data_IF_801843816339
#
_entry.id   IF_801843816339
#
_cell.length_a   1.000
_cell.length_b   1.000
_cell.length_c   1.000
_cell.angle_alpha   90.00
_cell.angle_beta   90.00
_cell.angle_gamma   90.00
#
_symmetry.space_group_name_H-M   'P 1'
#
loop_
_entity.id
_entity.type
_entity.pdbx_description
1 polymer ?
#
# COMPACT_ATOMS: atom_id res chain seq x y z
N UNK A 1 20.61 -7.96 7.15
CA UNK A 1 19.43 -6.83 7.35
C UNK A 1 19.24 -6.66 6.02
N UNK A 2 19.60 -7.04 5.01
CA UNK A 2 19.55 -6.37 3.43
C UNK A 2 17.99 -7.06 3.04
N UNK A 3 17.57 -8.03 3.92
CA UNK A 3 16.37 -8.84 2.67
C UNK A 3 14.94 -7.63 3.12
N UNK A 4 14.97 -6.75 4.00
CA UNK A 4 13.67 -6.09 4.27
C UNK A 4 13.91 -4.71 3.29
N UNK A 5 14.75 -5.10 2.39
CA UNK A 5 14.32 -3.84 1.02
C UNK A 5 14.84 -4.74 -0.26
N UNK A 6 14.26 -5.85 0.05
CA UNK A 6 14.39 -6.41 -1.16
C UNK A 6 12.97 -7.44 -1.93
N UNK A 7 12.47 -7.71 -2.70
CA UNK A 7 11.16 -8.08 -3.12
C UNK A 7 11.04 -9.52 -2.35
N UNK A 8 11.74 -9.96 -2.09
CA UNK A 8 11.72 -11.62 -1.03
C UNK A 8 10.75 -10.87 -0.06
N UNK A 9 11.01 -9.83 0.88
CA UNK A 9 10.09 -9.39 2.19
C UNK A 9 9.19 -8.74 2.06
N UNK A 10 8.28 -8.79 0.79
CA UNK A 10 7.00 -8.26 0.03
C UNK A 10 5.84 -9.70 0.30
N UNK A 11 4.83 -9.58 1.62
CA UNK A 11 4.46 -10.59 1.32
C UNK A 11 2.74 -10.32 1.00
N UNK A 12 1.79 -11.16 0.49
CA UNK A 12 0.75 -10.38 0.12
C UNK A 12 -0.22 -9.73 0.91
N UNK A 13 -0.20 -8.37 0.10
CA UNK A 13 -0.82 -7.17 0.80
C UNK A 13 -2.84 -7.76 1.14
N UNK A 14 -2.59 -7.37 2.81
CA UNK A 14 -3.71 -7.85 2.92
C UNK A 14 -4.92 -7.17 3.19
N UNK A 15 -4.74 -5.51 3.43
CA UNK A 15 -5.38 -4.55 3.77
C UNK A 15 -6.71 -4.61 3.33
N UNK A 16 -6.58 -4.63 1.63
CA UNK A 16 -7.89 -4.15 0.87
C UNK A 16 -8.80 -5.29 1.33
N UNK A 17 -8.09 -6.84 1.57
CA UNK A 17 -9.67 -7.63 1.29
C UNK A 17 -10.24 -8.03 3.15
N UNK A 18 -9.24 -7.52 4.21
CA UNK A 18 -9.44 -7.02 5.33
C UNK A 18 -10.43 -6.11 5.54
N UNK A 19 -10.24 -4.77 4.94
CA UNK A 19 -11.35 -4.05 4.89
C UNK A 19 -12.72 -3.90 4.01
N UNK A 20 -12.46 -5.29 3.06
CA UNK A 20 -13.76 -5.56 2.39
C UNK A 20 -14.58 -6.69 3.34
N UNK A 21 -13.91 -7.25 4.18
CA UNK A 21 -14.20 -8.12 5.14
C UNK A 21 -15.05 -7.48 5.98
N UNK A 22 -14.14 -6.13 6.87
CA UNK A 22 -14.79 -5.24 7.85
C UNK A 22 -15.95 -4.75 7.59
N UNK A 23 -16.43 -4.50 6.11
CA UNK A 23 -17.46 -3.39 5.72
C UNK A 23 -18.45 -4.26 5.33
N UNK A 24 -18.17 -5.58 5.27
CA UNK A 24 -19.21 -6.37 4.58
C UNK A 24 -19.86 -6.62 6.24
N UNK A 25 -19.36 -7.27 7.28
CA UNK A 25 -19.54 -7.36 8.25
C UNK A 25 -20.17 -6.82 9.21
N UNK A 26 -19.47 -5.05 9.41
CA UNK A 26 -20.19 -4.68 10.26
C UNK A 26 -20.03 -3.06 9.65
N UNK A 27 -19.63 -2.47 8.45
CA UNK A 27 -19.96 -1.53 7.59
C UNK A 27 -21.21 -0.83 7.30
N UNK A 28 -21.82 0.39 7.52
CA UNK A 28 -22.75 1.11 7.16
C UNK A 28 -22.97 1.22 5.52
N UNK A 29 -21.42 1.54 5.26
CA UNK A 29 -21.20 1.87 3.85
C UNK A 29 -20.67 1.01 2.83
N UNK A 30 -20.46 0.95 1.67
CA UNK A 30 -20.21 0.29 0.86
C UNK A 30 -18.43 1.11 0.50
N UNK A 31 -17.44 -0.09 0.18
CA UNK A 31 -16.32 0.16 -0.02
C UNK A 31 -15.73 1.47 -1.07
N UNK A 32 -16.80 1.74 -2.23
CA UNK A 32 -16.81 2.43 -3.19
C UNK A 32 -17.03 4.55 -2.28
N UNK A 33 -17.95 4.05 -1.27
CA UNK A 33 -18.35 5.49 -0.21
C UNK A 33 -17.14 5.62 0.11
N UNK A 34 -16.42 4.61 1.02
CA UNK A 34 -14.94 5.12 1.97
C UNK A 34 -13.98 5.56 1.39
N UNK A 35 -13.87 4.87 -0.26
CA UNK A 35 -12.88 5.12 -0.93
C UNK A 35 -12.56 6.86 -1.29
N UNK A 36 -13.65 7.30 -1.64
CA UNK A 36 -13.81 8.71 -1.83
C UNK A 36 -13.07 9.75 -1.51
N UNK A 37 -13.08 9.98 0.08
CA UNK A 37 -11.91 10.89 0.83
C UNK A 37 -11.08 10.62 0.24
N UNK A 38 -10.55 9.32 0.14
CA UNK A 38 -8.99 8.82 -0.28
C UNK A 38 -8.67 8.98 -1.83
N UNK A 39 -9.29 8.51 -3.29
CA UNK A 39 -9.08 9.54 -4.09
C UNK A 39 -9.23 10.82 -4.15
N UNK A 40 -10.27 11.48 -3.46
CA UNK A 40 -10.13 13.11 -3.77
C UNK A 40 -8.39 13.65 -2.75
N UNK A 41 -8.07 13.11 -1.75
CA UNK A 41 -6.68 13.27 -1.52
C UNK A 41 -5.68 13.07 -2.37
N UNK A 42 -5.48 11.30 -2.52
CA UNK A 42 -4.73 11.12 -3.69
C UNK A 42 -4.68 12.39 -5.13
N UNK A 43 -5.91 12.38 -6.06
CA UNK A 43 -6.30 12.97 -6.86
C UNK A 43 -5.73 14.97 -7.03
N UNK A 44 -6.64 14.98 -5.96
CA UNK A 44 -6.27 17.01 -5.85
C UNK A 44 -5.44 17.41 -4.30
N UNK A 45 -5.01 16.29 -4.09
CA UNK A 45 -3.68 16.37 -3.17
C UNK A 45 -3.80 17.00 -2.09
N UNK A 46 -2.71 16.82 -0.98
CA UNK A 46 -3.03 17.34 0.34
C UNK A 46 -1.76 18.25 0.95
N UNK A 47 -1.53 19.48 1.96
CA UNK A 47 -0.05 19.88 2.12
C UNK A 47 0.66 19.57 2.55
N UNK A 48 2.15 19.09 2.67
CA UNK A 48 3.05 18.66 2.95
C UNK A 48 3.44 18.71 4.50
N UNK A 49 3.02 17.85 5.10
CA UNK A 49 3.52 17.86 6.89
C UNK A 49 5.13 18.00 6.95
N UNK A 50 5.42 19.02 8.17
CA UNK A 50 6.40 18.85 8.59
C UNK A 50 7.44 16.84 8.76
N UNK A 51 6.20 16.43 8.90
CA UNK A 51 6.49 15.08 9.40
C UNK A 51 6.43 14.13 7.78
N UNK A 52 5.93 14.41 7.14
CA UNK A 52 6.03 13.99 5.81
C UNK A 52 6.86 14.07 4.94
N UNK A 53 8.00 15.67 5.11
CA UNK A 53 8.80 16.19 4.18
C UNK A 53 10.11 15.61 5.06
N UNK A 54 10.30 15.30 6.68
CA UNK A 54 11.38 15.04 7.42
C UNK A 54 11.64 13.10 7.03
N UNK A 55 10.05 12.84 6.98
CA UNK A 55 10.66 11.24 6.61
C UNK A 55 11.06 10.72 5.45
N UNK A 56 10.67 11.96 4.39
CA UNK A 56 10.76 11.39 3.08
C UNK A 56 12.07 12.22 2.41
N UNK A 57 12.51 13.07 2.94
CA UNK A 57 13.58 13.54 2.70
C UNK A 57 14.86 12.96 2.12
N UNK A 58 15.48 13.59 0.74
CA UNK A 58 16.13 13.34 0.13
C UNK A 58 17.35 12.80 0.58
N UNK A 59 17.72 13.77 1.70
CA UNK A 59 18.52 14.08 2.69
C UNK A 59 18.73 12.87 3.76
N UNK A 60 17.60 12.53 4.13
CA UNK A 60 17.79 11.59 5.07
C UNK A 60 18.55 10.19 5.06
N UNK A 61 19.04 9.35 5.68
CA UNK A 61 19.90 8.23 5.33
C UNK A 61 19.34 7.10 5.39
N UNK A 62 17.70 7.38 6.09
CA UNK A 62 16.94 6.43 6.42
C UNK A 62 15.77 6.23 5.53
N UNK A 63 15.74 7.39 4.81
CA UNK A 63 14.81 7.33 3.83
C UNK A 63 14.80 6.50 2.56
N UNK A 64 13.52 5.88 2.57
CA UNK A 64 13.26 4.70 1.39
C UNK A 64 12.84 5.66 0.33
N UNK A 65 12.67 6.78 0.35
CA UNK A 65 12.26 7.18 -0.63
C UNK A 65 13.38 7.24 -2.28
N UNK A 66 14.53 6.96 -2.16
CA UNK A 66 15.60 6.75 -3.33
C UNK A 66 15.49 5.09 -3.56
N UNK A 67 14.07 4.08 -3.27
CA UNK A 67 14.66 3.07 -3.27
C UNK A 67 14.14 2.09 -4.88
N UNK A 68 13.13 3.18 -5.56
CA UNK A 68 13.00 3.06 -6.84
C UNK A 68 12.95 4.46 -7.71
N UNK A 69 13.05 4.49 -8.57
CA UNK A 69 12.97 5.40 -9.84
C UNK A 69 11.36 6.31 -9.41
N UNK A 70 10.42 5.30 -9.24
CA UNK A 70 9.30 5.71 -9.06
C UNK A 70 9.26 6.58 -7.80
N UNK A 71 9.79 5.93 -6.57
CA UNK A 71 9.87 6.39 -5.92
C UNK A 71 10.53 7.52 -5.16
N UNK A 72 11.82 7.70 -5.99
CA UNK A 72 12.33 8.68 -5.89
C UNK A 72 11.96 9.93 -6.70
N UNK A 73 11.17 10.03 -7.95
CA UNK A 73 10.31 10.93 -8.31
C UNK A 73 9.33 11.60 -7.45
N UNK A 74 8.56 10.84 -7.22
CA UNK A 74 7.76 10.93 -6.30
C UNK A 74 7.53 11.68 -4.99
N UNK A 75 8.58 11.60 -4.22
CA UNK A 75 9.42 11.82 -2.78
C UNK A 75 10.13 12.81 -2.79
N UNK A 76 10.97 13.12 -4.06
CA UNK A 76 12.08 13.67 -4.25
C UNK A 76 12.15 14.31 -5.66
N UNK A 77 11.49 14.90 -6.39
CA UNK A 77 11.35 15.45 -7.52
C UNK A 77 12.10 16.31 -7.64
N UNK A 78 13.27 15.70 -9.25
CA UNK A 78 13.83 16.42 -9.53
C UNK A 78 15.05 16.35 -8.50
N UNK A 79 15.28 15.40 -7.44
CA UNK A 79 16.39 14.92 -6.57
C UNK A 79 16.39 15.92 -5.57
N UNK A 80 15.35 16.59 -5.29
CA UNK A 80 15.17 17.81 -3.91
C UNK A 80 14.13 17.19 -3.16
N UNK A 81 14.82 17.68 -2.10
CA UNK A 81 13.61 17.47 -0.87
C UNK A 81 11.92 18.09 -1.06
N UNK A 82 10.77 17.40 -0.79
CA UNK A 82 9.86 18.61 -0.87
C UNK A 82 10.00 19.59 0.25
N UNK A 83 9.12 20.71 -0.04
CA UNK A 83 8.96 21.75 1.37
C UNK A 83 7.46 21.73 1.86
N UNK A 84 7.84 22.38 3.06
CA UNK A 84 6.53 21.64 3.87
C UNK A 84 5.45 23.03 3.43
N UNK A 85 4.31 22.33 3.37
CA UNK A 85 3.01 23.24 2.54
C UNK A 85 3.28 22.94 1.08
N UNK A 86 4.18 22.10 0.59
CA UNK A 86 3.99 22.05 -0.83
C UNK A 86 2.74 21.12 -1.24
N UNK A 87 2.19 21.39 -2.12
CA UNK A 87 0.94 20.24 -2.78
C UNK A 87 1.77 18.57 -3.02
N UNK A 88 1.21 17.30 -2.66
CA UNK A 88 1.32 16.03 -2.79
C UNK A 88 0.12 15.91 -3.34
N UNK A 89 0.27 15.32 -4.60
CA UNK A 89 -0.83 14.52 -5.15
C UNK A 89 0.05 13.22 -5.91
N UNK A 90 -1.00 12.28 -5.96
CA UNK A 90 -0.92 10.93 -6.25
C UNK A 90 -1.82 10.56 -7.75
N UNK A 91 -1.83 10.99 -8.45
CA UNK A 91 -2.63 10.03 -9.66
C UNK A 91 -2.73 8.91 -9.88
N UNK A 92 -1.37 8.47 -10.04
CA UNK A 92 -1.68 6.54 -10.30
C UNK A 92 -2.53 5.81 -8.72
N UNK A 93 -2.71 6.65 -8.05
CA UNK A 93 -2.95 5.53 -6.70
C UNK A 93 -4.40 6.05 -6.63
N UNK A 94 -5.30 7.80 -7.02
CA UNK A 94 -6.10 7.80 -7.09
C UNK A 94 -6.51 6.72 -7.94
N UNK A 95 -6.38 6.71 -9.77
CA UNK A 95 -7.05 5.16 -10.15
C UNK A 95 -6.71 4.35 -9.92
N UNK A 96 -6.34 3.54 -9.34
CA UNK A 96 -6.17 2.61 -8.38
C UNK A 96 -7.08 2.34 -7.25
N UNK A 97 -7.55 3.64 -6.60
CA UNK A 97 -8.51 3.45 -5.86
C UNK A 97 -9.69 3.99 -6.20
N UNK A 98 -10.20 4.82 -7.55
CA UNK A 98 -11.54 4.53 -8.42
C UNK A 98 -11.23 3.26 -8.98
N UNK A 99 -10.74 2.21 -9.23
CA UNK A 99 -10.86 0.51 -9.72
C UNK A 99 -11.36 -0.13 -8.77
N UNK A 100 -10.75 -0.03 -7.54
CA UNK A 100 -11.18 -0.55 -6.39
C UNK A 100 -12.71 -0.07 -5.67
N UNK A 101 -13.21 0.81 -6.03
CA UNK A 101 -14.24 1.59 -6.24
C UNK A 101 -15.28 0.72 -6.77
N UNK A 102 -15.16 0.66 -7.86
CA UNK A 102 -16.06 0.64 -8.68
C UNK A 102 -16.05 -1.10 -9.65
N UNK A 103 -15.07 -1.95 -8.97
CA UNK A 103 -14.77 -3.42 -9.03
C UNK A 103 -14.90 -4.28 -7.83
N UNK A 104 -14.40 -3.69 -6.70
CA UNK A 104 -14.35 -4.21 -5.13
C UNK A 104 -13.18 -4.96 -4.78
N UNK A 105 -13.18 -5.13 -3.79
CA UNK A 105 -11.37 -6.07 -3.59
C UNK A 105 -11.11 -6.71 -4.71
N UNK A 106 -11.59 -7.72 -5.69
CA UNK A 106 -11.13 -8.74 -6.35
C UNK A 106 -10.20 -8.03 -7.32
N UNK A 107 -10.44 -6.71 -7.67
CA UNK A 107 -9.65 -5.98 -9.17
C UNK A 107 -8.16 -5.94 -8.32
N UNK A 108 -8.12 -5.91 -6.78
CA UNK A 108 -6.72 -6.07 -6.31
C UNK A 108 -6.04 -7.12 -6.84
N UNK A 109 -6.53 -8.21 -6.69
CA UNK A 109 -5.86 -9.20 -6.43
C UNK A 109 -6.37 -10.50 -7.44
N UNK A 110 -7.47 -10.10 -8.16
CA UNK A 110 -7.00 -10.90 -9.63
C UNK A 110 -6.94 -10.26 -10.96
N UNK A 111 -6.22 -10.75 -11.59
CA UNK A 111 -5.97 -10.03 -13.09
C UNK A 111 -7.35 -9.98 -14.17
N UNK A 112 -8.06 -9.03 -14.11
CA UNK A 112 -9.19 -9.09 -15.54
C UNK A 112 -8.95 -7.67 -16.31
N UNK A 113 -8.45 -8.17 -16.99
CA UNK A 113 -7.68 -6.96 -18.56
C UNK A 113 -9.09 -6.01 -19.15
N UNK A 114 -10.11 -7.14 -18.72
CA UNK A 114 -11.38 -6.58 -19.31
C UNK A 114 -12.00 -5.23 -18.87
N UNK A 115 -11.79 -5.34 -17.37
CA UNK A 115 -12.21 -3.85 -16.71
C UNK A 115 -10.66 -3.37 -16.11
N UNK A 116 -9.72 -3.20 -16.87
CA UNK A 116 -8.47 -2.58 -16.18
C UNK A 116 -8.16 -2.91 -14.75
N UNK A 117 -8.21 -4.40 -14.29
CA UNK A 117 -7.90 -4.72 -13.04
C UNK A 117 -6.80 -5.28 -13.69
N UNK A 118 -5.53 -4.85 -13.10
CA UNK A 118 -3.84 -5.03 -13.44
C UNK A 118 -3.14 -4.72 -12.26
N UNK A 119 -4.05 -4.32 -11.41
CA UNK A 119 -2.86 -4.14 -10.23
C UNK A 119 -2.05 -5.81 -9.63
N UNK A 120 -2.94 -6.46 -9.64
CA UNK A 120 -1.61 -7.69 -9.15
C UNK A 120 -0.84 -7.80 -10.19
N UNK A 121 -1.16 -7.90 -11.30
CA UNK A 121 0.10 -8.01 -12.33
C UNK A 121 1.21 -6.92 -11.52
N UNK A 122 0.98 -5.73 -11.55
CA UNK A 122 1.51 -4.63 -11.19
C UNK A 122 2.59 -5.23 -9.90
N UNK A 123 1.71 -5.33 -8.65
CA UNK A 123 2.53 -5.99 -7.71
C UNK A 123 3.53 -6.97 -7.80
N UNK A 124 2.96 -8.23 -8.60
CA UNK A 124 4.25 -8.88 -9.09
C UNK A 124 5.18 -8.43 -9.52
N UNK A 125 5.29 -8.06 -11.08
CA UNK A 125 6.44 -6.93 -11.83
C UNK A 125 7.22 -6.28 -10.71
N UNK A 126 6.95 -5.42 -9.92
CA UNK A 126 7.13 -5.11 -8.47
C UNK A 126 8.10 -5.69 -7.64
N UNK A 127 7.69 -6.64 -7.13
CA UNK A 127 8.76 -7.26 -6.02
C UNK A 127 9.31 -8.18 -6.81
N UNK A 128 9.46 -8.62 -8.21
CA UNK A 128 10.52 -9.16 -9.03
C UNK A 128 11.68 -8.38 -9.51
N UNK A 129 11.44 -6.59 -9.52
CA UNK A 129 12.46 -5.90 -9.37
C UNK A 129 13.68 -6.04 -8.76
N UNK A 130 14.63 -6.48 -9.53
CA UNK A 130 16.03 -6.54 -9.23
C UNK A 130 16.71 -4.88 -9.60
N UNK A 131 16.98 -4.96 -7.44
CA UNK A 131 18.01 -3.68 -7.63
C UNK A 131 19.64 -4.17 -8.07
N UNK A 132 20.24 -3.57 -8.59
CA UNK A 132 21.71 -3.14 -9.10
C UNK A 132 22.27 -3.64 -8.04
N UNK A 133 21.57 -3.15 -6.49
CA UNK A 133 22.57 -2.68 -5.66
C UNK A 133 22.15 -3.77 -4.42
N UNK A 134 21.26 -4.66 -4.76
CA UNK A 134 21.00 -6.14 -3.43
C UNK A 134 21.82 -6.73 -3.69
N UNK A 135 22.28 -6.98 -2.53
CA UNK A 135 23.97 -7.57 -2.28
C UNK A 135 23.77 -9.09 -2.64
N UNK A 136 22.51 -9.42 -3.30
CA UNK A 136 22.17 -10.88 -3.69
C UNK A 136 20.80 -10.82 -5.09
N UNK A 137 20.84 -10.10 -5.59
CA UNK A 137 19.54 -9.60 -6.56
C UNK A 137 18.10 -10.43 -7.21
N UNK A 138 17.85 -10.82 -5.29
CA UNK A 138 16.77 -11.65 -5.64
C UNK A 138 14.90 -11.31 -5.38
N UNK A 139 14.98 -11.04 -6.38
CA UNK A 139 13.67 -10.78 -6.38
C UNK A 139 12.55 -11.40 -5.65
N UNK A 140 11.33 -10.88 -5.21
CA UNK A 140 10.13 -11.87 -4.90
C UNK A 140 9.63 -13.06 -5.27
N UNK A 141 9.23 -13.88 -4.99
CA UNK A 141 8.27 -15.08 -5.49
C UNK A 141 6.94 -15.32 -5.40
N UNK A 142 6.57 -14.06 -4.99
CA UNK A 142 4.50 -13.99 -4.89
C UNK A 142 4.40 -13.82 -6.52
N UNK A 143 3.54 -15.13 -6.62
CA UNK A 143 2.37 -15.18 -7.91
C UNK A 143 1.14 -14.57 -8.28
N UNK A 144 0.33 -14.70 -9.25
CA UNK A 144 -0.77 -13.61 -9.47
C UNK A 144 -1.59 -14.74 -8.63
N UNK A 145 -1.09 -16.27 -8.87
CA UNK A 145 -1.90 -17.47 -7.68
C UNK A 145 -1.65 -17.13 -6.21
N UNK A 146 -0.78 -16.61 -5.79
CA UNK A 146 -0.75 -16.07 -4.38
C UNK A 146 -2.07 -15.27 -3.77
N UNK A 147 -1.32 -13.87 -5.32
CA UNK A 147 -3.07 -12.71 -4.73
C UNK A 147 -4.22 -13.15 -4.60
N UNK A 148 -4.52 -14.06 -5.56
CA UNK A 148 -5.98 -14.56 -6.07
C UNK A 148 -6.25 -15.53 -4.85
N UNK A 149 -5.62 -16.29 -4.29
CA UNK A 149 -5.57 -17.18 -3.11
C UNK A 149 -5.98 -16.62 -1.89
N UNK A 150 -5.31 -15.23 -1.45
CA UNK A 150 -5.35 -14.73 -0.63
C UNK A 150 -6.79 -14.32 0.01
N UNK A 151 -7.12 -14.99 0.94
CA UNK A 151 -8.23 -14.09 1.85
C UNK A 151 -7.81 -14.01 3.81
N UNK A 152 -8.92 -12.92 3.96
CA UNK A 152 -8.73 -12.46 5.03
C UNK A 152 -8.91 -13.19 6.36
N UNK A 153 -8.32 -13.61 7.53
CA UNK A 153 -8.48 -14.36 8.09
C UNK A 153 -9.38 -13.33 9.41
N UNK A 154 -10.42 -14.16 9.93
CA UNK A 154 -11.17 -13.89 11.00
C UNK A 154 -10.69 -14.76 12.09
N UNK A 155 -10.03 -13.83 13.75
CA UNK A 155 -9.32 -14.62 14.41
C UNK A 155 -10.08 -13.90 15.77
N UNK A 156 -9.97 -14.96 16.80
CA UNK A 156 -10.44 -15.35 17.90
C UNK A 156 -9.65 -14.07 18.56
N UNK A 157 -10.01 -12.81 19.47
CA UNK A 157 -8.91 -11.90 19.87
C UNK A 157 -8.39 -12.50 21.53
N UNK A 158 -7.47 -11.89 21.71
CA UNK A 158 -6.64 -12.74 23.14
C UNK A 158 -7.22 -11.45 24.26
N UNK A 159 -7.84 -12.31 24.79
CA UNK A 159 -8.44 -11.85 26.31
C UNK A 159 -7.69 -11.76 27.33
N UNK A 160 -7.38 -10.88 28.14
CA UNK A 160 -7.38 -10.51 29.49
C UNK A 160 -7.58 -9.70 30.55
N UNK A 161 -7.34 -9.21 31.93
CA UNK A 161 -8.17 -7.83 32.42
C UNK A 161 -6.74 -7.64 33.34
N UNK A 162 -6.95 -6.59 33.59
CA UNK A 162 -5.86 -5.87 33.99
C UNK A 162 -6.36 -4.77 35.02
N UNK A 163 -6.06 -4.59 36.49
CA UNK A 163 -6.52 -3.89 37.50
C UNK A 163 -8.34 -3.27 37.20
N UNK A 164 -8.86 -4.71 36.94
CA UNK A 164 -10.15 -4.39 36.87
C UNK A 164 -10.94 -4.43 34.99
N UNK A 165 -9.94 -3.81 34.88
CA UNK A 165 -10.16 -3.80 33.07
C UNK A 165 -10.17 -4.99 32.30
N UNK A 166 -10.69 -5.11 31.49
CA UNK A 166 -11.05 -6.24 30.17
C UNK A 166 -10.24 -5.43 29.15
N UNK A 167 -9.00 -6.12 28.70
CA UNK A 167 -8.10 -5.78 27.37
C UNK A 167 -8.63 -7.00 26.85
N UNK A 168 -8.24 -6.72 25.49
CA UNK A 168 -8.13 -7.41 24.31
C UNK A 168 -7.31 -7.13 23.32
N UNK A 169 -6.84 -7.74 22.38
CA UNK A 169 -5.53 -7.94 22.08
C UNK A 169 -5.29 -8.71 20.52
N UNK A 170 -4.94 -8.53 20.02
CA UNK A 170 -4.32 -9.21 18.75
C UNK A 170 -2.74 -10.54 19.06
#
# INVERSE_FOLDING_TARGET
PTATLQGVAVGVPGMVRGTELALKQYGARSLAQVLQPAIKLADEGFAATPRFVSSTACSNPNSRARNSPEASEYFCPGGQSREVGSLVTNKPLAETFRLLAQHGADCFYKLDLAKGCDIAQGIVEGQTWNRPQAPNGKGGSMTLADLEAYSAAVRTPIEGTYRGYRIKSM
#
